data_IF_348187133533
#
_entry.id   IF_348187133533
#
_cell.length_a   1.000
_cell.length_b   1.000
_cell.length_c   1.000
_cell.angle_alpha   90.00
_cell.angle_beta   90.00
_cell.angle_gamma   90.00
#
_symmetry.space_group_name_H-M   'P 1'
#
loop_
_entity.id
_entity.type
_entity.pdbx_description
1 polymer ?
#
# COMPACT_ATOMS: atom_id res chain seq x y z
N UNK A 1 55.48 3.49 -4.92
CA UNK A 1 54.69 5.04 -4.56
C UNK A 1 53.22 4.96 -3.74
N UNK A 2 53.50 5.56 -2.29
CA UNK A 2 52.16 5.09 -1.73
C UNK A 2 51.57 6.59 -1.20
N UNK A 3 50.49 7.20 -1.94
CA UNK A 3 50.11 8.55 -1.50
C UNK A 3 48.80 8.88 -2.25
N UNK A 4 47.99 7.80 -2.15
CA UNK A 4 46.67 6.99 -2.49
C UNK A 4 45.74 6.93 -0.78
N UNK A 5 46.32 7.13 -0.10
CA UNK A 5 45.42 6.10 0.99
C UNK A 5 44.86 6.90 2.18
N UNK A 6 44.87 8.23 1.81
CA UNK A 6 44.28 9.34 2.86
C UNK A 6 43.43 10.41 2.80
N UNK A 7 42.03 10.21 1.94
CA UNK A 7 41.46 10.61 1.31
C UNK A 7 40.13 9.64 1.59
N UNK A 8 39.14 9.69 2.86
CA UNK A 8 38.39 9.08 3.16
C UNK A 8 37.00 9.93 1.81
N UNK A 9 36.93 8.89 0.96
CA UNK A 9 35.76 9.60 0.54
C UNK A 9 34.39 8.97 0.88
N UNK A 10 33.47 10.05 1.71
CA UNK A 10 32.23 10.23 1.91
C UNK A 10 31.53 9.93 0.31
N UNK A 11 31.03 8.95 -0.48
CA UNK A 11 30.23 8.72 -1.14
C UNK A 11 28.99 8.37 -0.81
N UNK A 12 27.91 9.24 -0.58
CA UNK A 12 26.46 9.17 -0.44
C UNK A 12 26.05 9.30 -1.60
N UNK A 13 24.95 7.89 -2.10
CA UNK A 13 24.52 7.43 -3.16
C UNK A 13 25.58 7.20 -4.43
N UNK A 14 25.54 5.95 -4.51
CA UNK A 14 25.54 5.10 -5.93
C UNK A 14 25.76 3.83 -6.04
N UNK A 15 25.54 2.72 -5.63
CA UNK A 15 25.54 1.44 -5.61
C UNK A 15 26.37 1.06 -7.23
N UNK A 16 26.02 1.75 -8.13
CA UNK A 16 26.60 1.21 -9.93
C UNK A 16 28.17 1.88 -9.24
N UNK A 17 28.54 2.94 -8.81
CA UNK A 17 29.70 3.47 -9.01
C UNK A 17 30.32 2.35 -8.48
N UNK A 18 30.32 1.88 -7.37
CA UNK A 18 31.33 0.83 -6.86
C UNK A 18 31.08 -0.20 -7.00
N UNK A 19 30.27 -0.64 -8.21
CA UNK A 19 30.49 -2.13 -8.63
C UNK A 19 31.46 -2.01 -9.79
N UNK A 20 31.79 -0.79 -10.30
CA UNK A 20 32.14 -0.10 -11.44
C UNK A 20 33.93 -0.42 -10.73
N UNK A 21 34.05 0.42 -10.16
CA UNK A 21 35.60 0.46 -8.91
C UNK A 21 36.07 -1.08 -8.68
N UNK A 22 34.82 -1.61 -8.23
CA UNK A 22 35.01 -3.01 -7.85
C UNK A 22 35.85 -4.22 -8.94
N UNK A 23 35.22 -3.93 -10.19
CA UNK A 23 35.37 -4.77 -11.42
C UNK A 23 36.89 -4.13 -11.97
N UNK A 24 37.09 -2.95 -11.82
CA UNK A 24 38.30 -2.72 -11.87
C UNK A 24 39.54 -3.08 -11.03
N UNK A 25 39.41 -2.77 -9.98
CA UNK A 25 40.61 -2.73 -9.04
C UNK A 25 39.98 -4.84 -9.26
N UNK A 26 39.84 -5.33 -9.00
CA UNK A 26 40.02 -7.22 -9.46
C UNK A 26 40.96 -7.48 -11.01
N UNK A 27 40.02 -6.61 -11.80
CA UNK A 27 41.00 -6.98 -12.42
C UNK A 27 42.41 -6.28 -12.89
N UNK A 28 42.77 -5.48 -11.89
CA UNK A 28 44.34 -4.83 -11.74
C UNK A 28 44.83 -5.54 -11.15
N UNK A 29 43.94 -6.38 -10.30
CA UNK A 29 44.90 -7.56 -8.96
C UNK A 29 45.38 -8.87 -9.47
N UNK A 30 44.61 -8.80 -10.73
CA UNK A 30 44.93 -10.28 -11.63
C UNK A 30 45.61 -10.39 -12.40
N UNK A 31 46.83 -9.29 -12.49
CA UNK A 31 47.72 -8.97 -13.12
C UNK A 31 48.77 -8.89 -12.68
N UNK A 32 49.11 -8.88 -10.94
CA UNK A 32 50.19 -8.87 -10.07
C UNK A 32 50.46 -10.13 -9.38
N UNK A 33 51.41 -10.75 -9.76
CA UNK A 33 51.81 -11.79 -8.80
C UNK A 33 51.54 -12.24 -7.26
N UNK A 34 50.95 -13.64 -7.05
CA UNK A 34 50.75 -14.28 -5.79
C UNK A 34 50.76 -13.52 -4.66
N UNK A 35 51.93 -12.61 -4.41
CA UNK A 35 51.88 -12.19 -2.50
C UNK A 35 51.01 -11.08 -2.44
N UNK A 36 49.96 -10.38 -3.78
CA UNK A 36 48.89 -9.72 -3.18
C UNK A 36 48.10 -10.37 -2.81
N UNK A 37 47.57 -11.31 -3.00
CA UNK A 37 46.52 -12.27 -2.73
C UNK A 37 46.21 -12.62 -1.12
N UNK A 38 47.56 -12.52 -0.98
CA UNK A 38 47.64 -13.42 1.05
C UNK A 38 47.00 -11.91 1.34
N UNK A 39 47.65 -10.88 1.38
CA UNK A 39 47.35 -9.52 2.01
C UNK A 39 45.71 -9.37 2.04
N UNK A 40 45.29 -9.77 0.96
CA UNK A 40 43.75 -9.11 0.92
C UNK A 40 43.07 -9.98 1.37
N UNK A 41 43.00 -11.17 1.64
CA UNK A 41 42.00 -12.36 2.80
C UNK A 41 42.17 -11.90 4.11
N UNK A 42 43.27 -11.85 4.58
CA UNK A 42 43.60 -10.99 5.96
C UNK A 42 43.19 -9.65 6.06
N UNK A 43 42.53 -8.71 5.18
CA UNK A 43 42.35 -7.54 5.47
C UNK A 43 40.79 -7.20 5.05
N UNK A 44 40.08 -8.00 4.40
CA UNK A 44 38.52 -7.96 4.28
C UNK A 44 37.27 -9.42 4.55
N UNK A 45 37.72 -9.80 5.71
CA UNK A 45 36.91 -11.09 6.42
C UNK A 45 35.44 -10.84 6.29
N UNK A 46 34.97 -9.50 6.91
CA UNK A 46 33.45 -9.02 6.48
C UNK A 46 32.53 -8.46 5.50
N UNK A 47 33.33 -8.47 3.77
CA UNK A 47 33.13 -8.27 2.75
C UNK A 47 32.65 -8.85 1.85
N UNK A 48 33.29 -10.32 2.12
CA UNK A 48 32.86 -12.00 1.83
C UNK A 48 31.62 -12.37 2.05
N UNK A 49 31.01 -12.25 3.15
CA UNK A 49 29.68 -12.48 3.32
C UNK A 49 28.61 -11.46 3.30
N UNK A 50 28.70 -10.56 2.62
CA UNK A 50 27.18 -9.58 2.54
C UNK A 50 27.27 -9.77 1.06
N UNK A 51 27.65 -10.90 0.31
CA UNK A 51 27.49 -11.48 -1.20
C UNK A 51 26.82 -12.14 -1.43
N UNK A 52 26.55 -12.92 -0.16
CA UNK A 52 25.47 -14.38 -0.51
C UNK A 52 23.95 -13.92 -0.36
N UNK A 53 23.84 -12.16 -1.07
CA UNK A 53 21.89 -12.00 -1.43
C UNK A 53 21.52 -13.41 -2.27
N UNK A 54 20.82 -14.11 -2.25
CA UNK A 54 20.46 -15.11 -3.27
C UNK A 54 19.98 -13.95 -4.30
N UNK A 55 21.09 -14.50 -5.39
CA UNK A 55 21.06 -14.11 -6.45
C UNK A 55 19.76 -14.60 -7.37
N UNK A 56 18.68 -14.11 -7.52
CA UNK A 56 17.57 -14.56 -8.00
C UNK A 56 18.04 -14.76 -9.60
N UNK A 57 18.13 -15.51 -10.18
CA UNK A 57 18.70 -15.87 -11.52
C UNK A 57 17.50 -14.71 -12.05
N UNK A 58 18.47 -14.28 -13.29
CA UNK A 58 17.43 -12.91 -14.20
C UNK A 58 16.27 -14.08 -15.09
N UNK A 59 16.40 -15.21 -15.02
CA UNK A 59 15.24 -16.20 -16.23
C UNK A 59 13.72 -16.34 -14.87
N UNK A 60 14.17 -15.90 -13.82
CA UNK A 60 12.67 -16.56 -12.81
C UNK A 60 11.93 -15.04 -12.34
N UNK A 61 12.04 -14.11 -13.72
CA UNK A 61 11.33 -12.68 -13.75
C UNK A 61 10.03 -13.71 -14.66
N UNK A 62 8.91 -14.21 -13.75
CA UNK A 62 7.60 -14.38 -14.59
C UNK A 62 6.79 -13.15 -15.55
N UNK A 63 7.19 -13.18 -16.76
CA UNK A 63 6.20 -12.29 -17.31
C UNK A 63 5.24 -12.24 -16.57
N UNK A 64 4.14 -10.63 -16.34
CA UNK A 64 3.13 -10.42 -16.11
C UNK A 64 2.23 -11.00 -16.67
N UNK A 65 0.88 -12.49 -16.38
CA UNK A 65 -0.10 -13.28 -17.07
C UNK A 65 -0.76 -12.26 -17.69
N UNK A 66 -1.42 -12.68 -18.86
CA UNK A 66 -2.50 -11.97 -19.65
C UNK A 66 -3.39 -11.52 -19.13
N UNK A 67 -4.22 -12.18 -18.03
CA UNK A 67 -5.34 -11.51 -16.98
C UNK A 67 -5.04 -10.57 -16.44
N UNK A 68 -3.85 -9.87 -16.22
CA UNK A 68 -3.45 -9.00 -15.53
C UNK A 68 -3.74 -7.21 -16.56
N UNK A 69 -3.60 -8.03 -17.63
CA UNK A 69 -4.22 -6.86 -18.67
C UNK A 69 -4.73 -5.92 -18.49
N UNK A 70 -4.46 -4.71 -18.38
CA UNK A 70 -5.99 -3.73 -18.04
C UNK A 70 -6.06 -2.50 -19.61
N UNK A 71 -7.00 -2.52 -19.95
CA UNK A 71 -7.61 -1.81 -20.90
C UNK A 71 -7.38 -0.28 -20.61
N UNK A 72 -7.01 0.69 -21.44
CA UNK A 72 -6.52 2.15 -21.38
C UNK A 72 -8.01 3.05 -20.33
N UNK A 73 -7.94 3.41 -20.37
CA UNK A 73 -9.32 4.00 -19.62
C UNK A 73 -9.61 4.81 -20.96
N UNK A 74 -10.86 4.88 -21.25
CA UNK A 74 -11.10 5.59 -22.46
C UNK A 74 -12.75 6.15 -21.77
N UNK A 75 -13.34 7.25 -22.54
CA UNK A 75 -14.06 7.44 -22.10
C UNK A 75 -14.67 9.02 -21.75
N UNK A 76 -16.08 9.25 -22.06
CA UNK A 76 -16.09 10.86 -21.88
C UNK A 76 -16.45 11.08 -20.48
N UNK A 77 -16.94 10.57 -19.40
CA UNK A 77 -16.69 10.20 -18.23
C UNK A 77 -15.56 10.93 -17.56
N UNK A 78 -14.40 9.46 -17.74
CA UNK A 78 -13.04 9.86 -17.48
C UNK A 78 -12.28 11.27 -17.83
N UNK A 79 -12.88 11.33 -19.52
CA UNK A 79 -11.73 12.46 -20.07
C UNK A 79 -12.80 13.77 -19.11
N UNK A 80 -13.87 13.68 -18.63
CA UNK A 80 -14.14 15.12 -17.89
C UNK A 80 -13.71 15.11 -16.41
N UNK A 81 -13.55 14.11 -15.59
CA UNK A 81 -12.85 13.85 -14.36
C UNK A 81 -11.59 14.03 -14.06
N UNK A 82 -10.31 13.43 -15.46
CA UNK A 82 -9.20 13.72 -16.23
C UNK A 82 -9.52 15.36 -16.07
N UNK A 83 -9.95 15.88 -16.90
CA UNK A 83 -10.28 17.70 -16.92
C UNK A 83 -10.60 18.29 -15.62
N UNK A 84 -11.45 17.72 -14.65
CA UNK A 84 -11.18 18.40 -13.50
C UNK A 84 -9.94 18.32 -12.33
N UNK A 85 -9.98 17.19 -12.10
CA UNK A 85 -8.41 16.98 -11.70
C UNK A 85 -6.94 17.48 -11.96
N UNK A 86 -6.88 17.99 -13.43
CA UNK A 86 -6.00 18.83 -14.23
C UNK A 86 -6.26 20.18 -13.91
N UNK A 87 -7.04 20.84 -14.41
CA UNK A 87 -7.45 21.85 -14.04
C UNK A 87 -7.61 22.29 -12.43
N UNK A 88 -8.22 21.80 -11.44
CA UNK A 88 -7.94 22.32 -10.42
C UNK A 88 -6.96 21.84 -9.58
N UNK A 89 -5.98 21.09 -10.01
CA UNK A 89 -5.04 20.51 -9.34
C UNK A 89 -5.27 19.35 -8.33
N UNK A 90 -6.03 18.73 -8.49
CA UNK A 90 -6.69 17.98 -7.30
C UNK A 90 -6.07 16.10 -7.06
N UNK A 91 -6.14 15.79 -5.99
CA UNK A 91 -4.71 14.94 -5.57
C UNK A 91 -5.87 13.49 -5.08
N UNK A 92 -5.47 12.72 -6.22
CA UNK A 92 -5.87 11.14 -5.69
C UNK A 92 -5.19 10.43 -6.07
N UNK A 93 -5.13 9.32 -4.41
CA UNK A 93 -4.37 8.06 -4.91
C UNK A 93 -4.61 7.25 -6.14
N UNK A 94 -5.73 7.34 -7.26
CA UNK A 94 -5.89 6.69 -8.02
C UNK A 94 -4.73 7.34 -9.35
N UNK A 95 -4.49 8.26 -9.40
CA UNK A 95 -3.35 8.62 -10.53
C UNK A 95 -2.34 8.51 -9.51
N UNK A 96 -1.77 8.72 -8.14
CA UNK A 96 -0.18 8.86 -7.76
C UNK A 96 -0.14 7.11 -7.72
N UNK A 97 -0.97 6.72 -7.74
CA UNK A 97 -1.00 5.22 -7.34
C UNK A 97 -1.09 4.02 -8.93
N UNK A 98 -1.01 4.92 -9.82
CA UNK A 98 -0.98 4.13 -10.67
C UNK A 98 -1.93 2.93 -11.11
N UNK A 99 -3.21 3.47 -10.16
CA UNK A 99 -4.40 2.43 -10.19
C UNK A 99 -4.59 1.89 -11.42
N UNK A 100 -5.19 0.34 -11.18
CA UNK A 100 -5.51 -0.16 -12.99
C UNK A 100 -6.76 0.07 -13.33
N UNK A 101 -7.67 0.46 -12.46
CA UNK A 101 -9.24 0.10 -12.77
C UNK A 101 -9.91 1.87 -12.23
N UNK A 102 -8.61 2.60 -13.03
CA UNK A 102 -9.25 4.22 -12.44
C UNK A 102 -10.20 5.14 -13.25
N UNK A 103 -9.89 4.38 -14.84
CA UNK A 103 -10.72 4.76 -15.63
C UNK A 103 -12.24 4.36 -15.59
N UNK A 104 -12.74 2.90 -14.69
CA UNK A 104 -13.77 2.01 -14.36
C UNK A 104 -14.27 2.80 -13.00
N UNK A 105 -13.58 3.32 -12.09
CA UNK A 105 -13.99 3.72 -11.29
C UNK A 105 -14.64 4.94 -11.29
N UNK A 106 -13.69 5.89 -11.23
CA UNK A 106 -14.54 7.01 -12.13
C UNK A 106 -15.52 7.50 -13.08
N UNK A 107 -15.45 6.68 -14.08
CA UNK A 107 -16.63 6.32 -14.58
C UNK A 107 -18.27 6.26 -13.97
N UNK A 108 -17.67 5.22 -12.92
CA UNK A 108 -19.04 4.60 -11.72
C UNK A 108 -19.36 6.16 -10.65
N UNK A 109 -18.59 6.91 -11.21
CA UNK A 109 -18.31 8.16 -10.33
C UNK A 109 -17.97 8.00 -8.46
N UNK A 110 -16.83 7.25 -8.57
CA UNK A 110 -16.30 6.67 -7.43
C UNK A 110 -14.79 7.05 -7.47
N UNK A 111 -14.26 7.62 -6.92
CA UNK A 111 -12.44 8.28 -6.27
C UNK A 111 -12.30 8.03 -4.94
N UNK A 112 -10.80 7.48 -4.74
CA UNK A 112 -10.00 7.54 -3.59
C UNK A 112 -8.78 8.68 -3.31
N UNK A 113 -9.40 9.52 -2.28
CA UNK A 113 -8.26 10.44 -1.81
C UNK A 113 -7.54 10.25 -1.06
N UNK A 114 -5.96 10.63 -1.20
CA UNK A 114 -5.47 10.80 0.27
C UNK A 114 -5.01 11.96 0.64
N UNK A 115 -4.89 11.91 2.40
CA UNK A 115 -5.02 12.96 2.73
C UNK A 115 -3.68 12.51 3.62
N UNK A 116 -3.63 13.47 4.87
CA UNK A 116 -2.07 13.73 5.70
C UNK A 116 -0.89 14.25 4.30
N UNK A 117 -1.15 14.69 3.59
CA UNK A 117 0.08 14.58 2.53
C UNK A 117 0.71 13.46 2.01
N UNK A 118 1.81 13.44 1.23
CA UNK A 118 2.20 12.17 0.04
C UNK A 118 3.97 11.60 0.58
N UNK A 119 4.05 11.72 1.75
CA UNK A 119 4.87 11.18 2.54
C UNK A 119 4.79 10.53 3.72
N UNK A 120 4.97 9.01 3.65
CA UNK A 120 4.42 8.16 5.19
C UNK A 120 5.47 8.12 5.85
N UNK A 121 5.76 7.89 7.26
CA UNK A 121 6.22 7.82 8.42
C UNK A 121 6.87 6.15 8.51
N UNK A 122 5.80 5.12 7.49
CA UNK A 122 6.42 3.66 7.65
C UNK A 122 6.42 3.31 6.08
N UNK A 123 7.68 2.19 6.47
CA UNK A 123 8.16 1.69 4.88
C UNK A 123 7.95 0.84 4.71
N UNK A 124 6.27 0.41 4.56
CA UNK A 124 5.73 -0.71 3.86
C UNK A 124 6.49 -1.03 2.73
N UNK A 125 7.03 -2.76 2.31
CA UNK A 125 7.85 -3.28 1.51
C UNK A 125 6.74 -3.46 -0.07
N UNK A 126 5.63 -3.48 0.16
CA UNK A 126 4.70 -2.87 -1.56
C UNK A 126 4.44 -1.90 -1.51
N UNK A 127 4.54 -0.95 -1.20
CA UNK A 127 3.81 0.31 -0.63
C UNK A 127 4.35 0.94 -1.70
N UNK A 128 3.81 1.86 -2.92
CA UNK A 128 4.80 2.73 -3.64
C UNK A 128 4.64 4.74 -2.86
N UNK A 129 4.36 4.23 -1.83
CA UNK A 129 4.00 6.00 -1.30
C UNK A 129 5.85 5.76 -1.30
N UNK A 130 5.90 7.41 -0.91
CA UNK A 130 7.46 7.66 -0.61
C UNK A 130 7.32 7.76 1.25
N UNK A 131 8.75 7.00 1.44
CA UNK A 131 8.68 6.93 3.14
C UNK A 131 9.37 8.10 3.46
N UNK A 132 9.55 8.85 4.80
CA UNK A 132 10.62 9.86 5.20
C UNK A 132 9.87 10.78 5.96
N UNK A 133 10.56 11.79 6.20
CA UNK A 133 9.58 12.27 7.05
C UNK A 133 8.74 13.47 6.78
N UNK A 134 7.06 13.41 6.92
CA UNK A 134 6.48 14.33 6.38
C UNK A 134 6.74 15.89 6.50
N UNK A 135 5.75 16.69 5.62
CA UNK A 135 5.83 17.89 6.39
C UNK A 135 4.48 18.48 7.09
N UNK A 136 5.14 19.72 7.72
CA UNK A 136 3.65 19.80 8.49
C UNK A 136 2.22 19.57 8.20
N UNK A 137 1.53 19.39 9.23
CA UNK A 137 -0.09 19.52 8.60
C UNK A 137 -0.73 20.30 8.12
N UNK A 138 -1.32 20.17 7.30
CA UNK A 138 -2.25 21.34 6.28
C UNK A 138 -3.12 21.71 6.72
N UNK A 139 -3.45 22.39 7.45
CA UNK A 139 -5.19 22.82 8.10
C UNK A 139 -6.10 22.93 7.23
N UNK A 140 -5.57 22.92 6.04
CA UNK A 140 -6.62 23.35 4.42
C UNK A 140 -6.72 22.50 3.64
N UNK A 141 -6.25 21.17 4.10
CA UNK A 141 -6.48 20.01 3.22
C UNK A 141 -8.07 19.76 3.17
N UNK A 142 -8.88 19.80 4.39
CA UNK A 142 -10.00 18.90 4.30
C UNK A 142 -10.57 19.84 3.51
N UNK A 143 -10.58 21.27 3.67
CA UNK A 143 -11.53 21.79 2.82
C UNK A 143 -11.18 21.65 1.04
N UNK A 144 -10.18 21.47 0.79
CA UNK A 144 -9.77 21.19 -0.79
C UNK A 144 -10.13 20.08 -0.94
N UNK A 145 -10.46 19.00 -0.40
CA UNK A 145 -10.94 17.41 -0.43
C UNK A 145 -12.18 17.55 -0.61
N UNK A 146 -12.89 18.43 0.53
CA UNK A 146 -14.37 18.59 -0.38
C UNK A 146 -14.54 19.31 -0.92
N UNK A 147 -13.84 20.11 -1.67
CA UNK A 147 -14.45 20.94 -2.80
C UNK A 147 -13.72 19.78 -4.02
N UNK A 148 -12.96 19.48 -4.18
CA UNK A 148 -12.48 18.27 -5.01
C UNK A 148 -13.98 17.22 -5.48
N UNK A 149 -14.45 16.64 -4.11
CA UNK A 149 -15.29 15.64 -4.26
C UNK A 149 -16.80 16.14 -4.64
N UNK A 150 -16.85 17.51 -4.53
CA UNK A 150 -18.16 18.41 -5.15
C UNK A 150 -17.80 18.36 -6.74
N UNK A 151 -16.65 18.85 -6.98
CA UNK A 151 -16.69 18.90 -8.32
C UNK A 151 -16.67 18.32 -9.30
N UNK A 152 -16.21 16.86 -8.80
CA UNK A 152 -15.52 15.85 -9.42
C UNK A 152 -17.42 15.39 -9.62
N UNK A 153 -18.17 15.43 -8.87
CA UNK A 153 -19.29 14.98 -8.60
C UNK A 153 -19.51 13.38 -8.22
N UNK A 154 -18.83 13.50 -6.96
CA UNK A 154 -18.61 11.75 -6.52
C UNK A 154 -19.45 11.04 -6.08
N UNK A 155 -20.16 10.07 -6.11
CA UNK A 155 -21.14 10.02 -5.80
C UNK A 155 -20.87 9.04 -4.13
N UNK A 156 -19.98 8.09 -4.21
CA UNK A 156 -18.87 6.93 -3.00
C UNK A 156 -17.88 7.98 -3.10
N UNK A 157 -17.17 8.41 -1.87
CA UNK A 157 -15.75 8.72 -1.58
C UNK A 157 -15.08 7.77 -1.24
N UNK A 158 -13.86 7.65 -1.40
CA UNK A 158 -13.26 6.86 -0.48
C UNK A 158 -12.07 7.61 -0.20
N UNK A 159 -11.55 7.83 1.47
CA UNK A 159 -10.49 8.39 1.90
C UNK A 159 -9.34 7.69 2.42
N UNK A 160 -8.31 7.64 1.91
CA UNK A 160 -7.05 7.01 2.49
C UNK A 160 -5.95 8.41 3.59
N UNK A 161 -5.36 7.67 4.13
CA UNK A 161 -3.48 8.29 4.11
C UNK A 161 -2.58 7.84 3.85
N UNK A 162 -1.52 8.41 4.06
CA UNK A 162 -0.39 8.50 5.12
C UNK A 162 -0.44 7.80 6.42
N UNK A 163 0.51 7.12 7.23
CA UNK A 163 0.66 7.53 8.20
C UNK A 163 1.77 8.15 8.72
N UNK A 164 1.17 8.56 9.89
CA UNK A 164 1.32 10.10 10.43
C UNK A 164 2.08 9.75 11.72
N UNK A 165 2.98 8.58 12.18
CA UNK A 165 3.18 8.41 13.32
C UNK A 165 4.14 9.52 14.07
N UNK A 166 4.57 10.61 13.32
CA UNK A 166 4.86 11.37 13.74
C UNK A 166 4.35 12.53 14.49
N UNK A 167 2.76 12.40 14.76
CA UNK A 167 2.33 13.35 15.23
C UNK A 167 1.00 12.34 16.35
N UNK A 168 1.13 12.88 17.49
CA UNK A 168 0.48 12.20 18.69
C UNK A 168 -0.75 11.96 18.66
N UNK A 169 -1.63 12.59 17.68
CA UNK A 169 -3.08 12.04 16.88
C UNK A 169 -3.11 11.45 15.98
N UNK A 170 -2.11 11.06 15.59
CA UNK A 170 -2.00 10.10 14.19
C UNK A 170 -2.28 10.96 13.01
N UNK A 171 -3.11 11.88 13.14
CA UNK A 171 -3.62 12.71 12.09
C UNK A 171 -5.13 12.43 12.21
N UNK A 172 -5.81 11.79 13.50
CA UNK A 172 -7.24 11.96 13.63
C UNK A 172 -8.32 12.91 13.31
N UNK A 173 -7.33 14.30 13.58
CA UNK A 173 -8.60 15.55 13.87
C UNK A 173 -8.24 15.49 12.32
N UNK A 174 -7.15 15.86 11.26
CA UNK A 174 -7.94 16.07 10.05
C UNK A 174 -8.68 14.90 9.11
N UNK A 175 -8.60 13.25 9.73
CA UNK A 175 -9.38 12.38 9.49
C UNK A 175 -10.99 12.87 9.62
N UNK A 176 -11.34 13.36 10.94
CA UNK A 176 -12.74 13.98 11.34
C UNK A 176 -12.65 15.32 10.43
N UNK A 177 -12.24 15.72 10.01
CA UNK A 177 -12.47 17.23 9.57
C UNK A 177 -12.61 17.33 7.86
N UNK A 178 -12.32 16.56 7.48
CA UNK A 178 -12.39 15.87 5.86
C UNK A 178 -13.56 15.53 5.90
N UNK A 179 -14.32 14.44 6.89
CA UNK A 179 -15.28 13.68 6.81
C UNK A 179 -16.34 15.20 6.70
N UNK A 180 -16.32 15.50 7.98
CA UNK A 180 -17.65 16.52 8.01
C UNK A 180 -17.36 17.61 6.97
N UNK A 181 -16.09 18.20 6.32
CA UNK A 181 -16.25 18.95 5.39
C UNK A 181 -17.13 18.24 3.76
N UNK A 182 -16.34 17.11 3.84
CA UNK A 182 -17.25 16.51 2.33
C UNK A 182 -18.88 16.27 2.76
N UNK A 183 -19.17 15.85 3.91
CA UNK A 183 -20.74 15.82 4.62
C UNK A 183 -21.24 17.43 3.94
N UNK A 184 -20.45 18.60 4.67
CA UNK A 184 -21.49 20.00 4.48
C UNK A 184 -21.33 20.00 3.04
N UNK A 185 -20.17 19.76 1.89
CA UNK A 185 -20.03 20.40 1.00
C UNK A 185 -20.86 19.26 -0.23
N UNK A 186 -20.81 18.06 0.42
CA UNK A 186 -21.63 17.21 -0.49
C UNK A 186 -22.07 16.04 0.33
N UNK A 187 -23.33 16.07 0.37
CA UNK A 187 -24.29 15.53 1.37
C UNK A 187 -24.82 14.33 1.24
N UNK A 188 -25.07 14.40 0.15
CA UNK A 188 -25.01 12.95 -1.00
C UNK A 188 -24.18 11.89 -1.30
N UNK A 189 -23.22 12.42 -0.90
CA UNK A 189 -21.76 11.36 -1.15
C UNK A 189 -21.51 10.50 0.01
N UNK A 190 -21.83 9.16 -0.01
CA UNK A 190 -21.10 8.56 1.10
C UNK A 190 -20.04 8.19 1.12
N UNK A 191 -19.52 7.70 2.20
CA UNK A 191 -17.82 7.82 2.62
C UNK A 191 -17.45 6.66 3.12
N UNK A 192 -16.33 6.20 2.69
CA UNK A 192 -15.46 4.88 2.94
C UNK A 192 -14.05 5.73 3.55
N UNK A 193 -13.33 5.16 4.46
CA UNK A 193 -12.38 5.58 4.57
C UNK A 193 -12.01 4.39 4.94
N UNK A 194 -10.61 4.15 4.48
CA UNK A 194 -9.30 3.63 4.67
C UNK A 194 -8.14 3.78 5.60
N UNK A 195 -7.79 3.79 7.18
CA UNK A 195 -7.88 4.37 8.08
C UNK A 195 -6.39 3.33 8.08
N UNK A 196 -5.18 4.01 9.15
CA UNK A 196 -4.53 3.09 9.86
C UNK A 196 -4.47 2.78 11.18
N UNK A 197 -3.84 1.98 12.20
CA UNK A 197 -3.58 1.01 12.93
C UNK A 197 -3.47 2.34 14.42
N UNK A 198 -3.64 3.76 13.81
CA UNK A 198 -3.46 4.95 15.16
C UNK A 198 -1.96 4.43 15.88
N UNK A 199 -1.53 3.54 15.52
CA UNK A 199 -0.56 3.05 16.57
C UNK A 199 -1.08 2.23 17.84
N UNK A 200 -2.09 1.73 17.94
CA UNK A 200 -3.02 1.24 19.04
C UNK A 200 -3.83 2.15 20.04
N UNK A 201 -3.50 3.51 19.57
CA UNK A 201 -3.99 4.71 20.19
C UNK A 201 -5.67 4.95 19.97
N UNK A 202 -6.23 4.31 20.66
CA UNK A 202 -7.99 3.62 20.36
C UNK A 202 -8.71 5.29 20.29
N UNK A 203 -8.11 6.03 21.31
CA UNK A 203 -8.90 7.59 21.07
C UNK A 203 -8.41 8.35 19.94
N UNK A 204 -7.89 7.88 18.81
CA UNK A 204 -7.47 8.55 17.58
C UNK A 204 -8.05 7.91 16.61
N UNK A 205 -8.76 6.27 16.73
CA UNK A 205 -9.78 5.86 16.07
C UNK A 205 -10.78 6.31 16.75
N UNK A 206 -11.53 6.65 17.20
CA UNK A 206 -12.52 6.82 18.11
C UNK A 206 -12.90 8.21 17.64
N UNK A 207 -12.07 9.14 17.58
CA UNK A 207 -12.36 10.23 16.87
C UNK A 207 -13.31 9.64 15.61
N UNK A 208 -12.44 8.83 14.64
CA UNK A 208 -13.02 8.89 13.22
C UNK A 208 -13.71 8.26 13.02
N UNK A 209 -14.23 7.06 13.90
CA UNK A 209 -15.47 6.25 14.11
C UNK A 209 -16.66 7.38 14.53
N UNK A 210 -16.43 8.56 15.64
CA UNK A 210 -17.60 9.27 15.78
C UNK A 210 -18.31 10.38 15.01
N UNK A 211 -17.26 10.15 13.69
CA UNK A 211 -18.42 11.22 12.72
C UNK A 211 -18.69 10.26 11.65
N UNK A 212 -18.94 8.99 12.07
CA UNK A 212 -19.50 7.39 10.94
C UNK A 212 -19.52 7.83 9.77
N UNK A 213 -18.50 7.53 8.91
CA UNK A 213 -18.36 7.14 8.19
C UNK A 213 -19.24 5.87 7.20
N UNK A 214 -19.63 5.76 6.04
CA UNK A 214 -20.55 4.58 5.76
C UNK A 214 -19.54 3.30 6.06
N UNK A 215 -18.72 3.24 5.30
CA UNK A 215 -17.43 2.02 5.43
C UNK A 215 -16.16 2.36 6.26
N UNK A 216 -15.94 1.79 7.39
CA UNK A 216 -14.56 1.37 7.82
C UNK A 216 -13.67 0.80 7.34
N UNK A 217 -12.41 1.01 6.63
CA UNK A 217 -11.59 -0.07 5.92
C UNK A 217 -10.71 -0.09 6.98
N UNK A 218 -9.67 -1.04 7.17
CA UNK A 218 -8.63 -1.20 7.42
C UNK A 218 -7.90 -1.98 7.48
N UNK A 219 -7.00 -2.41 6.34
CA UNK A 219 -5.91 -3.49 5.37
C UNK A 219 -4.96 -4.74 6.48
N UNK A 220 -6.02 -5.35 6.37
CA UNK A 220 -4.55 -6.36 7.09
C UNK A 220 -3.17 -6.75 6.23
N UNK A 221 -3.52 -6.55 4.57
CA UNK A 221 -2.26 -6.34 3.72
C UNK A 221 -2.22 -7.88 3.41
N UNK A 222 -1.67 -8.35 4.79
CA UNK A 222 -1.02 -10.05 4.16
C UNK A 222 -1.32 -10.91 5.21
N UNK A 223 -0.83 -12.00 5.47
CA UNK A 223 -1.37 -13.03 5.94
C UNK A 223 -0.07 -12.94 7.31
N UNK A 224 -0.47 -13.50 8.87
CA UNK A 224 0.55 -13.58 9.85
C UNK A 224 1.68 -13.71 9.57
N UNK A 225 2.31 -14.96 8.91
CA UNK A 225 3.69 -15.43 8.74
C UNK A 225 4.27 -14.11 8.12
N UNK A 226 3.84 -13.27 7.31
CA UNK A 226 4.54 -12.59 6.23
C UNK A 226 4.56 -11.19 6.93
N UNK A 227 3.63 -10.54 7.88
CA UNK A 227 3.59 -9.11 7.91
C UNK A 227 4.59 -8.32 8.66
N UNK A 228 5.74 -9.30 9.53
CA UNK A 228 6.91 -8.22 9.82
C UNK A 228 8.24 -8.01 8.30
N UNK A 229 7.61 -9.03 7.51
CA UNK A 229 8.61 -8.76 5.82
C UNK A 229 8.05 -7.63 5.42
N UNK A 230 6.70 -7.74 4.96
CA UNK A 230 5.72 -6.88 4.37
C UNK A 230 5.03 -5.52 4.76
N UNK A 231 4.96 -5.68 5.80
CA UNK A 231 4.57 -4.25 6.76
C UNK A 231 5.30 -4.24 8.06
N UNK A 232 6.79 -3.49 7.93
CA UNK A 232 7.85 -4.06 9.18
C UNK A 232 7.30 -2.89 10.23
N UNK A 233 7.02 -1.93 10.45
CA UNK A 233 5.99 -1.44 11.50
C UNK A 233 4.58 -1.61 11.71
N UNK A 234 3.48 -2.49 11.06
CA UNK A 234 2.50 -2.41 11.71
C UNK A 234 2.47 -3.82 12.04
N UNK A 235 1.76 -4.31 13.29
CA UNK A 235 1.01 -5.60 13.54
C UNK A 235 0.21 -6.31 13.56
N UNK A 236 -0.13 -7.38 13.18
CA UNK A 236 -0.74 -8.41 12.61
C UNK A 236 -2.17 -8.16 13.72
N UNK A 237 -1.85 -8.57 15.21
CA UNK A 237 -2.85 -8.32 15.80
C UNK A 237 -2.97 -6.97 16.44
N UNK A 238 -2.35 -5.91 15.60
CA UNK A 238 -3.12 -4.76 16.14
C UNK A 238 -3.39 -4.51 15.21
N UNK A 239 -3.69 -5.13 13.84
CA UNK A 239 -4.68 -4.68 12.99
C UNK A 239 -5.87 -5.26 12.94
N UNK A 240 -6.28 -6.39 13.93
CA UNK A 240 -7.18 -7.29 14.00
C UNK A 240 -7.86 -6.65 15.35
N UNK A 241 -7.36 -5.57 16.07
CA UNK A 241 -7.72 -5.03 17.43
C UNK A 241 -8.58 -4.31 16.69
N UNK A 242 -7.55 -3.18 16.18
CA UNK A 242 -8.48 -2.10 15.51
C UNK A 242 -9.65 -2.47 14.54
N UNK A 243 -9.72 -3.65 13.68
CA UNK A 243 -11.08 -4.15 13.34
C UNK A 243 -12.18 -4.43 14.00
N UNK A 244 -11.54 -4.83 15.09
CA UNK A 244 -12.71 -4.77 16.48
C UNK A 244 -13.24 -4.10 16.91
N UNK A 245 -12.54 -2.88 16.73
CA UNK A 245 -12.85 -1.53 17.63
C UNK A 245 -13.80 -0.77 16.46
N UNK A 246 -13.67 -1.29 14.75
CA UNK A 246 -14.34 -0.75 14.21
C UNK A 246 -15.65 -1.29 14.37
N UNK A 247 -15.76 -2.39 14.71
CA UNK A 247 -16.78 -3.49 14.53
C UNK A 247 -17.95 -3.24 16.16
N UNK A 248 -17.14 -3.26 16.69
CA UNK A 248 -17.99 -2.52 18.18
C UNK A 248 -18.40 -1.25 18.01
N UNK A 249 -18.12 -0.19 16.59
CA UNK A 249 -19.22 0.74 16.80
C UNK A 249 -20.24 1.10 16.14
N UNK A 250 -20.25 -0.29 15.68
CA UNK A 250 -21.51 -0.39 14.85
C UNK A 250 -21.24 0.11 13.14
N UNK A 251 -20.27 0.18 13.10
CA UNK A 251 -20.36 0.58 11.41
C UNK A 251 -19.56 -0.76 10.42
N UNK A 252 -19.63 -0.26 9.58
CA UNK A 252 -19.61 -1.42 8.32
C UNK A 252 -18.39 -1.96 8.02
N UNK A 253 -17.65 -2.80 8.61
CA UNK A 253 -16.26 -2.99 8.98
C UNK A 253 -15.53 -3.79 7.55
N UNK A 254 -14.40 -2.93 7.01
CA UNK A 254 -13.88 -4.21 5.72
C UNK A 254 -12.55 -3.97 5.98
N UNK A 255 -12.01 -4.75 5.24
CA UNK A 255 -10.52 -5.66 5.55
C UNK A 255 -10.17 -6.14 4.10
N UNK A 256 -8.75 -6.26 3.28
CA UNK A 256 -7.62 -6.53 2.07
C UNK A 256 -7.08 -7.27 2.85
N UNK A 257 -6.10 -8.46 2.02
CA UNK A 257 -5.21 -8.93 1.69
C UNK A 257 -5.10 -8.78 0.35
N UNK A 258 -3.38 -8.74 0.16
CA UNK A 258 -2.68 -8.44 -1.37
C UNK A 258 -2.43 -10.18 -1.40
N UNK A 259 -2.47 -10.75 -2.63
CA UNK A 259 -2.20 -12.20 -2.88
C UNK A 259 -1.05 -11.95 -3.62
N UNK A 260 -0.03 -13.00 -3.56
CA UNK A 260 0.90 -13.43 -4.27
C UNK A 260 2.11 -12.59 -3.95
N UNK A 261 2.56 -12.40 -2.48
CA UNK A 261 3.64 -11.74 -1.20
C UNK A 261 3.95 -13.57 -1.18
N UNK A 262 3.77 -15.05 -1.27
CA UNK A 262 4.39 -15.95 -0.93
C UNK A 262 3.49 -16.69 0.45
N UNK A 263 1.89 -16.49 0.43
CA UNK A 263 1.58 -16.71 1.10
C UNK A 263 1.37 -18.54 1.09
N UNK A 264 0.58 -18.92 1.82
CA UNK A 264 -0.50 -20.33 1.49
C UNK A 264 -1.39 -20.50 1.47
N UNK A 265 -2.20 -20.92 0.48
CA UNK A 265 -3.83 -21.48 0.70
C UNK A 265 -3.86 -21.70 2.35
N UNK A 266 -3.31 -22.08 2.97
CA UNK A 266 -3.66 -22.10 4.69
C UNK A 266 -3.36 -21.62 5.09
N UNK A 267 -2.48 -20.20 5.43
CA UNK A 267 -2.40 -18.65 5.51
C UNK A 267 -3.03 -17.88 5.23
N UNK A 268 -3.94 -17.98 3.89
CA UNK A 268 -4.91 -17.04 3.24
C UNK A 268 -6.09 -17.57 4.30
N UNK A 269 -6.58 -18.98 4.53
CA UNK A 269 -7.65 -19.21 5.04
C UNK A 269 -8.07 -18.89 6.67
N UNK A 270 -6.57 -19.06 7.20
CA UNK A 270 -6.43 -18.90 8.27
C UNK A 270 -6.64 -17.26 9.18
N UNK A 271 -6.36 -16.48 7.78
CA UNK A 271 -6.32 -14.81 7.78
C UNK A 271 -7.74 -14.57 7.55
N UNK A 272 -8.43 -15.23 6.61
CA UNK A 272 -9.94 -14.96 6.23
C UNK A 272 -10.79 -15.09 8.17
N UNK A 273 -10.99 -16.46 8.78
CA UNK A 273 -10.98 -16.91 10.15
C UNK A 273 -10.50 -15.67 10.94
N UNK A 274 -9.67 -15.01 10.98
CA UNK A 274 -8.97 -14.40 11.76
C UNK A 274 -9.91 -12.55 12.07
N UNK A 275 -10.24 -12.41 10.41
CA UNK A 275 -11.05 -11.14 9.82
C UNK A 275 -12.69 -11.72 10.34
N UNK A 276 -12.86 -12.37 10.50
CA UNK A 276 -14.22 -13.02 10.38
C UNK A 276 -14.64 -12.53 12.52
N UNK A 277 -13.47 -13.47 12.81
CA UNK A 277 -13.29 -13.11 14.37
C UNK A 277 -13.16 -11.69 15.32
N UNK A 278 -12.52 -11.00 13.91
CA UNK A 278 -12.34 -9.82 14.25
C UNK A 278 -13.85 -8.74 14.24
N UNK A 279 -14.98 -9.47 13.30
CA UNK A 279 -16.36 -9.12 12.74
C UNK A 279 -16.08 -7.92 11.69
N UNK A 280 -15.38 -8.84 11.10
CA UNK A 280 -14.97 -8.57 9.61
C UNK A 280 -16.05 -8.31 8.41
N UNK A 281 -16.67 -7.72 8.21
CA UNK A 281 -18.37 -7.91 7.31
C UNK A 281 -18.09 -7.93 5.56
N UNK A 282 -16.83 -6.80 5.08
CA UNK A 282 -16.14 -6.93 3.82
C UNK A 282 -14.93 -7.48 3.71
N UNK A 283 -14.58 -8.32 2.73
CA UNK A 283 -13.24 -8.76 2.38
C UNK A 283 -12.99 -8.35 1.04
N UNK A 284 -11.90 -8.03 0.90
CA UNK A 284 -10.98 -7.55 -0.89
C UNK A 284 -9.98 -8.50 -0.66
N UNK A 285 -10.14 -8.83 -1.99
CA UNK A 285 -8.65 -9.82 -2.42
C UNK A 285 -8.61 -9.56 -3.70
N UNK A 286 -7.04 -9.22 -3.67
CA UNK A 286 -6.54 -8.65 -4.51
C UNK A 286 -4.90 -9.17 -5.34
N UNK A 287 -4.41 -9.25 -6.32
CA UNK A 287 -3.31 -9.88 -6.53
C UNK A 287 -2.28 -8.81 -6.58
N UNK A 288 -1.06 -8.77 -6.01
CA UNK A 288 -0.21 -7.86 -5.54
C UNK A 288 0.96 -7.26 -6.71
N UNK A 289 0.92 -6.27 -7.51
CA UNK A 289 1.74 -5.87 -8.13
C UNK A 289 2.86 -5.00 -7.72
N UNK A 290 4.34 -5.61 -7.57
CA UNK A 290 5.55 -4.95 -7.58
C UNK A 290 5.29 -3.84 -8.15
N UNK A 291 5.89 -2.23 -7.32
CA UNK A 291 5.37 -1.33 -7.78
C UNK A 291 7.29 -1.09 -8.68
N UNK A 292 8.24 -1.13 -7.95
CA UNK A 292 9.48 -1.11 -8.64
C UNK A 292 10.16 -2.43 -8.04
N UNK A 293 11.60 -2.67 -8.51
CA UNK A 293 12.28 -3.82 -8.38
C UNK A 293 12.96 -3.28 -6.83
N UNK A 294 12.87 -2.59 -6.13
CA UNK A 294 13.19 -2.39 -4.64
C UNK A 294 12.31 -2.83 -3.81
N UNK A 295 10.71 -3.25 -4.17
CA UNK A 295 9.73 -3.34 -3.46
C UNK A 295 9.83 -4.81 -3.25
N UNK A 296 9.01 -5.53 -2.26
CA UNK A 296 9.03 -6.84 -2.20
C UNK A 296 8.20 -7.73 -3.60
N UNK A 297 8.82 -8.55 -3.63
CA UNK A 297 9.23 -9.56 -5.73
C UNK A 297 7.54 -10.09 -5.30
N UNK A 298 6.82 -10.13 -6.42
CA UNK A 298 5.71 -10.97 -6.83
C UNK A 298 6.41 -12.24 -6.33
N UNK A 299 5.54 -13.37 -5.88
CA UNK A 299 6.70 -14.99 -5.57
C UNK A 299 5.80 -15.46 -6.35
N UNK A 300 4.40 -15.62 -6.62
CA UNK A 300 3.30 -15.81 -7.27
C UNK A 300 2.36 -15.13 -7.99
N UNK A 301 1.89 -15.64 -9.44
CA UNK A 301 0.95 -14.95 -10.09
C UNK A 301 -0.55 -16.07 -9.95
N UNK A 302 -1.17 -15.70 -8.96
CA UNK A 302 -2.36 -16.04 -8.58
C UNK A 302 -3.84 -16.21 -9.71
N UNK A 303 -3.93 -17.54 -9.89
CA UNK A 303 -4.63 -17.46 -11.20
C UNK A 303 -6.13 -17.18 -11.14
N UNK A 304 -7.20 -16.52 -11.90
CA UNK A 304 -8.45 -15.82 -11.70
C UNK A 304 -9.52 -17.10 -10.76
N UNK A 305 -9.19 -18.64 -11.12
CA UNK A 305 -9.83 -19.35 -10.70
C UNK A 305 -9.68 -19.24 -8.80
N UNK A 306 -8.44 -19.38 -8.68
CA UNK A 306 -8.10 -19.29 -7.44
C UNK A 306 -8.79 -18.36 -6.40
N UNK A 307 -9.14 -16.81 -7.12
CA UNK A 307 -9.85 -15.06 -6.45
C UNK A 307 -11.06 -16.18 -6.61
N UNK A 308 -11.54 -16.67 -7.18
CA UNK A 308 -12.72 -17.13 -7.72
C UNK A 308 -13.55 -18.17 -6.56
N UNK A 309 -12.57 -18.71 -5.95
CA UNK A 309 -12.58 -20.17 -4.83
C UNK A 309 -12.67 -19.04 -3.87
N UNK A 310 -11.68 -18.43 -3.47
CA UNK A 310 -11.34 -17.51 -2.35
C UNK A 310 -12.91 -16.87 -2.11
N UNK A 311 -13.67 -16.46 -3.18
CA UNK A 311 -14.80 -15.59 -3.16
C UNK A 311 -16.01 -16.41 -2.45
N UNK A 312 -16.25 -17.61 -3.14
CA UNK A 312 -17.23 -18.17 -2.73
C UNK A 312 -16.88 -19.04 -1.44
N UNK A 313 -15.33 -19.52 -1.03
CA UNK A 313 -15.11 -19.54 0.29
C UNK A 313 -15.29 -18.66 1.42
N UNK A 314 -15.02 -17.32 1.23
CA UNK A 314 -15.71 -16.56 1.96
C UNK A 314 -17.03 -15.75 2.18
N UNK A 315 -17.79 -16.12 1.40
CA UNK A 315 -18.90 -16.18 1.39
C UNK A 315 -19.77 -17.19 2.40
N UNK A 316 -18.92 -17.83 2.12
CA UNK A 316 -19.25 -19.71 2.97
C UNK A 316 -19.25 -19.10 4.30
N UNK A 317 -18.06 -18.95 4.86
CA UNK A 317 -17.57 -18.56 6.02
C UNK A 317 -18.25 -17.70 6.52
N UNK A 318 -18.73 -16.68 5.97
CA UNK A 318 -20.27 -15.56 6.54
C UNK A 318 -19.26 -14.23 6.59
N UNK A 319 -18.69 -14.29 5.60
CA UNK A 319 -18.40 -12.36 4.65
C UNK A 319 -19.69 -11.67 4.65
N UNK A 320 -20.28 -10.91 4.83
CA UNK A 320 -21.23 -9.68 3.99
C UNK A 320 -21.18 -9.84 2.56
N UNK A 321 -19.62 -9.62 2.37
CA UNK A 321 -19.12 -9.14 1.08
C UNK A 321 -18.03 -9.69 0.64
N UNK A 322 -17.80 -10.35 -0.84
CA UNK A 322 -16.78 -10.58 -1.10
C UNK A 322 -15.74 -10.26 -2.72
N UNK A 323 -15.50 -9.21 -2.60
CA UNK A 323 -14.58 -8.59 -3.85
C UNK A 323 -13.49 -9.24 -3.84
N UNK A 324 -13.38 -9.91 -5.27
CA UNK A 324 -11.45 -10.95 -5.13
C UNK A 324 -11.68 -10.85 -6.65
N UNK A 325 -10.57 -10.86 -7.17
CA UNK A 325 -9.77 -10.55 -8.53
C UNK A 325 -8.47 -9.99 -8.51
N UNK A 326 -7.85 -10.62 -9.72
CA UNK A 326 -6.21 -10.64 -10.33
C UNK A 326 -6.62 -8.59 -9.74
N UNK A 327 -7.39 -7.88 -10.52
CA UNK A 327 -7.32 -6.40 -10.18
C UNK A 327 -7.89 -5.71 -9.29
N UNK A 328 -8.96 -6.53 -8.25
CA UNK A 328 -9.40 -5.68 -7.21
C UNK A 328 -7.94 -5.00 -6.43
N UNK A 329 -8.25 -3.94 -5.69
CA UNK A 329 -8.12 -3.12 -4.77
C UNK A 329 -8.98 -2.65 -4.09
N UNK A 330 -8.26 -2.07 -2.87
CA UNK A 330 -9.18 -2.13 -1.32
C UNK A 330 -10.64 -1.36 -1.96
N UNK A 331 -10.42 0.27 -2.77
CA UNK A 331 -11.67 0.89 -3.01
C UNK A 331 -12.16 0.53 -4.66
N UNK A 332 -12.16 -0.76 -4.89
CA UNK A 332 -12.75 -1.26 -5.80
C UNK A 332 -14.04 -1.70 -6.19
N UNK A 333 -14.90 -1.03 -6.54
CA UNK A 333 -16.47 -1.61 -6.79
C UNK A 333 -17.14 -1.03 -4.85
N UNK A 334 -16.07 -0.13 -4.59
CA UNK A 334 -16.46 0.24 -3.03
C UNK A 334 -18.35 0.99 -2.70
N UNK A 335 -18.66 1.21 -3.98
CA UNK A 335 -20.30 1.89 -4.04
C UNK A 335 -21.10 0.68 -3.42
N UNK A 336 -20.49 -0.64 -4.08
CA UNK A 336 -21.46 -1.67 -3.79
C UNK A 336 -21.28 -2.59 -2.25
N UNK A 337 -20.43 -1.87 -1.73
CA UNK A 337 -20.27 -1.95 -0.14
C UNK A 337 -21.46 -2.05 1.06
N UNK A 338 -22.41 -0.40 0.26
CA UNK A 338 -23.36 0.36 1.04
C UNK A 338 -25.07 -0.87 1.21
N UNK A 339 -24.62 -1.96 1.56
CA UNK A 339 -26.00 -2.80 1.52
C UNK A 339 -26.69 -2.66 3.28
N UNK A 340 -27.86 -2.94 3.70
CA UNK A 340 -28.37 -3.13 4.94
C UNK A 340 -27.87 -4.04 5.76
N UNK A 341 -27.59 -4.28 6.68
CA UNK A 341 -27.39 -4.92 8.24
C UNK A 341 -28.36 -5.85 8.51
#
# INVERSE_FOLDING_TARGET
>A
MLYVLHHTFYVWSDCAVYITVCRQLMTYSLQLKRTTYYVQRRTFPYFCNMIDLPVIPANQMQRKPNWLRVKLPVGKEYAHVRSLVDTHKLHTICESGNCPNMGECWGAGTATFMILGNICTRSCSFCAVATGRPLAVDLGEPERVANSVKLMQVKHCVITSVDRDDLKDGGSIIWAETINAIRRESPNTTLETLIPDFRGIWDNLDRVLAVRPEVVSHNLETVRRLTKEVRVQAKYDRSLECLRQINQSGLRTKSGIMLGLGETEVDVIEAMNDLLEAGVHILTLGQYLQPSKNHHPVIDWIAPEQFEKYKVLGLEMGFKYVESGPLVRSSYHAEKHLFDF
#
